data_IF_406824437939
#
_entry.id   IF_406824437939
#
_cell.length_a   1.000
_cell.length_b   1.000
_cell.length_c   1.000
_cell.angle_alpha   90.00
_cell.angle_beta   90.00
_cell.angle_gamma   90.00
#
_symmetry.space_group_name_H-M   'P 1'
#
loop_
_entity.id
_entity.type
_entity.pdbx_description
1 polymer ?
#
# COMPACT_ATOMS: atom_id res chain seq x y z
N UNK A 1 7.63 23.62 -19.66
CA UNK A 1 8.19 22.50 -19.92
C UNK A 1 8.21 22.32 -18.63
N UNK A 2 7.47 21.34 -17.27
CA UNK A 2 7.95 20.94 -16.33
C UNK A 2 8.31 19.69 -16.18
N UNK A 3 9.83 19.67 -15.96
CA UNK A 3 10.37 18.77 -15.47
C UNK A 3 9.45 17.89 -14.62
N UNK A 4 9.72 16.78 -15.13
CA UNK A 4 9.17 15.37 -14.23
C UNK A 4 10.09 15.02 -12.94
N UNK A 5 10.79 15.60 -11.88
CA UNK A 5 11.07 15.38 -10.59
C UNK A 5 10.16 14.07 -9.82
N UNK A 6 10.87 12.95 -9.87
CA UNK A 6 10.30 12.09 -9.28
C UNK A 6 9.76 10.45 -9.22
N UNK A 7 10.70 10.02 -10.15
CA UNK A 7 10.50 8.87 -10.00
C UNK A 7 11.75 7.74 -9.57
N UNK A 8 11.97 7.77 -8.21
CA UNK A 8 13.14 7.14 -7.37
C UNK A 8 12.36 6.24 -6.46
N UNK A 9 13.04 5.27 -6.64
CA UNK A 9 12.22 4.20 -5.60
C UNK A 9 12.46 4.75 -4.06
N UNK A 10 12.27 4.39 -3.22
CA UNK A 10 12.19 5.04 -1.69
C UNK A 10 13.45 4.92 -1.47
N UNK A 11 13.91 3.65 -1.57
CA UNK A 11 16.07 3.21 -1.52
C UNK A 11 16.91 3.71 -2.18
N UNK A 12 16.42 4.48 -3.19
CA UNK A 12 17.40 5.32 -4.33
C UNK A 12 18.20 6.40 -3.84
N UNK A 13 18.02 6.71 -2.32
CA UNK A 13 18.66 7.82 -1.88
C UNK A 13 20.41 7.34 -1.72
N UNK A 14 20.54 6.06 -1.62
CA UNK A 14 21.64 5.53 -1.17
C UNK A 14 22.31 4.60 -2.19
N UNK A 15 21.67 4.45 -3.14
CA UNK A 15 22.40 3.59 -4.23
C UNK A 15 21.83 4.32 -5.47
N UNK A 16 23.48 4.82 -5.88
CA UNK A 16 23.38 5.57 -7.15
C UNK A 16 23.48 4.90 -8.68
N UNK A 17 23.07 3.93 -8.43
CA UNK A 17 23.73 3.05 -9.68
C UNK A 17 21.56 2.49 -10.25
N UNK A 18 21.81 3.17 -11.63
CA UNK A 18 19.69 2.70 -12.33
C UNK A 18 20.07 1.13 -12.13
N UNK A 19 18.67 0.31 -11.06
CA UNK A 19 18.57 -0.60 -11.58
C UNK A 19 18.32 -1.15 -12.64
N UNK A 20 19.20 -2.31 -13.44
CA UNK A 20 19.30 -3.10 -14.49
C UNK A 20 17.00 -3.55 -14.58
N UNK A 21 17.31 -3.45 -15.85
CA UNK A 21 15.97 -4.50 -16.35
C UNK A 21 15.22 -5.53 -15.82
N UNK A 22 16.14 -6.21 -15.77
CA UNK A 22 16.41 -7.69 -14.78
C UNK A 22 15.94 -8.06 -13.73
N UNK A 23 16.75 -7.04 -12.69
CA UNK A 23 16.16 -6.67 -11.60
C UNK A 23 14.82 -6.32 -11.40
N UNK A 24 14.49 -5.17 -12.26
CA UNK A 24 12.86 -4.59 -11.90
C UNK A 24 11.88 -5.96 -12.12
N UNK A 25 12.16 -6.80 -13.58
CA UNK A 25 10.94 -7.96 -13.92
C UNK A 25 11.45 -8.73 -12.64
N UNK A 26 12.39 -9.24 -11.82
CA UNK A 26 12.79 -10.42 -11.19
C UNK A 26 12.26 -9.80 -9.68
N UNK A 27 12.16 -8.33 -9.45
CA UNK A 27 11.86 -8.10 -8.26
C UNK A 27 10.37 -7.04 -7.98
N UNK A 28 9.56 -7.50 -9.10
CA UNK A 28 8.29 -6.57 -8.99
C UNK A 28 7.07 -8.15 -8.72
N UNK A 29 6.72 -7.65 -7.58
CA UNK A 29 5.34 -8.66 -7.34
C UNK A 29 4.07 -8.52 -7.69
N UNK A 30 3.75 -7.43 -8.10
CA UNK A 30 2.74 -6.01 -8.67
C UNK A 30 1.33 -6.94 -9.11
N UNK A 31 2.02 -7.61 -10.57
CA UNK A 31 1.14 -8.83 -10.84
C UNK A 31 0.62 -10.11 -10.10
N UNK A 32 1.10 -10.37 -9.01
CA UNK A 32 0.24 -11.33 -8.29
C UNK A 32 -0.15 -10.32 -6.87
N UNK A 33 0.52 -9.54 -6.37
CA UNK A 33 0.37 -9.17 -4.96
C UNK A 33 -0.99 -7.87 -4.84
N UNK A 34 -1.14 -7.27 -6.51
CA UNK A 34 -1.80 -6.70 -6.46
C UNK A 34 -3.70 -6.90 -6.17
N UNK A 35 -3.54 -8.51 -6.18
CA UNK A 35 -4.77 -9.08 -5.30
C UNK A 35 -5.51 -8.62 -3.99
N UNK A 36 -4.25 -8.31 -3.37
CA UNK A 36 -4.42 -8.13 -1.90
C UNK A 36 -4.46 -6.75 -1.24
N UNK A 37 -4.61 -5.85 -2.22
CA UNK A 37 -4.86 -3.99 -2.28
C UNK A 37 -6.06 -4.32 -1.12
N UNK A 38 -7.21 -5.08 -0.98
CA UNK A 38 -7.69 -4.98 0.29
C UNK A 38 -7.64 -4.95 1.70
N UNK A 39 -6.29 -6.10 1.50
CA UNK A 39 -5.78 -6.72 3.16
C UNK A 39 -4.75 -5.40 3.27
N UNK A 40 -4.49 -5.21 2.51
CA UNK A 40 -3.32 -3.79 2.66
C UNK A 40 -3.86 -2.58 3.26
N UNK A 41 -5.26 -2.18 2.48
CA UNK A 41 -5.78 -1.24 3.13
C UNK A 41 -6.29 -1.06 4.49
N UNK A 42 -6.94 -2.46 5.11
CA UNK A 42 -7.40 -2.82 5.91
C UNK A 42 -6.52 -2.33 7.08
N UNK A 43 -5.07 -3.42 6.75
CA UNK A 43 -4.23 -2.83 7.58
C UNK A 43 -3.43 -2.20 8.06
N UNK A 44 -3.77 -1.13 6.81
CA UNK A 44 -3.21 0.15 7.01
C UNK A 44 -4.13 1.37 7.47
N UNK A 45 -5.33 1.05 7.52
CA UNK A 45 -6.48 1.52 8.15
C UNK A 45 -6.04 1.47 9.93
N UNK A 46 -5.99 0.38 10.30
CA UNK A 46 -6.12 -0.74 11.36
C UNK A 46 -4.42 0.31 11.95
N UNK A 47 -3.44 0.55 11.52
CA UNK A 47 -2.46 1.01 11.97
C UNK A 47 -2.45 2.28 11.78
N UNK A 48 -3.28 3.23 11.06
CA UNK A 48 -3.31 4.51 11.31
C UNK A 48 -3.81 5.00 12.57
N UNK A 49 -5.31 3.97 12.98
CA UNK A 49 -5.95 4.24 13.79
C UNK A 49 -5.24 4.07 15.37
N UNK A 50 -4.59 3.00 15.17
CA UNK A 50 -3.35 3.21 16.21
C UNK A 50 -2.44 3.89 16.21
N UNK A 51 -1.67 4.53 15.58
CA UNK A 51 -1.16 5.46 15.52
C UNK A 51 -1.74 6.83 16.30
N UNK A 52 -2.97 7.52 15.76
CA UNK A 52 -3.95 8.09 16.40
C UNK A 52 -3.81 8.16 17.90
N UNK A 53 -4.43 6.74 18.29
CA UNK A 53 -4.83 6.10 19.81
C UNK A 53 -3.29 6.31 20.78
N UNK A 54 -2.50 5.97 20.23
CA UNK A 54 -0.94 6.67 20.91
C UNK A 54 -0.64 7.85 20.57
N UNK A 55 -1.53 9.01 20.14
CA UNK A 55 -1.12 10.63 19.86
C UNK A 55 0.23 10.35 19.43
N UNK A 56 0.43 9.87 18.30
CA UNK A 56 1.70 9.93 17.50
C UNK A 56 1.40 10.98 15.94
N UNK A 57 -0.02 10.63 15.80
CA UNK A 57 -0.67 11.81 14.84
C UNK A 57 -1.81 12.12 15.13
N UNK A 58 -1.89 13.78 14.44
CA UNK A 58 -3.32 14.44 15.40
C UNK A 58 -4.62 13.47 14.19
N UNK A 59 -5.80 14.04 15.09
CA UNK A 59 -6.87 13.49 14.38
C UNK A 59 -7.03 14.04 13.09
N UNK A 60 -6.66 14.80 12.11
CA UNK A 60 -7.00 15.79 11.25
C UNK A 60 -5.76 14.68 10.25
N UNK A 61 -4.85 14.35 10.54
CA UNK A 61 -3.61 13.80 9.55
C UNK A 61 -4.30 12.03 9.43
N UNK A 62 -5.14 11.59 10.78
CA UNK A 62 -5.64 10.37 10.51
C UNK A 62 -6.81 10.18 9.16
N UNK A 63 -7.52 11.29 9.94
CA UNK A 63 -9.34 10.80 8.64
C UNK A 63 -8.78 11.48 7.38
N UNK A 64 -7.55 12.45 7.27
CA UNK A 64 -7.30 12.53 5.85
C UNK A 64 -6.90 11.12 5.38
N UNK A 65 -5.96 10.17 5.72
CA UNK A 65 -4.79 9.51 5.19
C UNK A 65 -5.99 8.30 5.01
N UNK A 66 -7.52 7.85 6.41
CA UNK A 66 -8.40 7.15 5.87
C UNK A 66 -9.00 7.32 4.70
N UNK A 67 -9.28 8.55 4.49
CA UNK A 67 -10.26 8.87 3.48
C UNK A 67 -9.60 9.11 1.73
N UNK A 68 -8.01 9.13 1.86
CA UNK A 68 -7.20 8.47 0.63
C UNK A 68 -7.41 7.44 0.45
N UNK A 69 -7.14 6.57 1.46
CA UNK A 69 -7.52 4.81 1.51
C UNK A 69 -8.41 4.41 0.70
N UNK A 70 -9.56 4.52 1.52
CA UNK A 70 -10.91 4.55 0.79
C UNK A 70 -11.29 4.85 -0.54
N UNK A 71 -10.56 5.98 -1.05
CA UNK A 71 -10.32 6.02 -2.47
C UNK A 71 -9.79 5.82 -3.39
N UNK A 72 -9.08 4.86 -2.73
CA UNK A 72 -7.70 4.25 -3.17
C UNK A 72 -8.56 2.92 -3.70
N UNK A 73 -9.28 2.54 -2.58
CA UNK A 73 -9.83 1.59 -2.55
C UNK A 73 -11.50 1.43 -3.77
N UNK A 74 -12.29 2.45 -3.64
CA UNK A 74 -13.23 2.64 -4.75
C UNK A 74 -12.33 2.67 -6.12
N UNK A 75 -11.35 3.32 -6.29
CA UNK A 75 -10.93 3.45 -7.70
C UNK A 75 -10.28 2.20 -8.24
N UNK A 76 -9.64 1.14 -7.65
CA UNK A 76 -9.27 0.11 -7.72
C UNK A 76 -10.39 -1.02 -8.16
N UNK A 77 -11.87 -0.91 -7.34
CA UNK A 77 -13.30 -2.08 -7.09
C UNK A 77 -13.69 -1.62 -9.04
N UNK A 78 -13.64 0.15 -9.17
CA UNK A 78 -14.66 0.53 -10.01
C UNK A 78 -12.85 0.91 -11.85
N UNK A 79 -12.16 0.15 -11.31
CA UNK A 79 -11.31 0.03 -12.84
C UNK A 79 -10.51 1.31 -12.97
N UNK A 80 -10.06 2.29 -12.26
CA UNK A 80 -10.00 3.66 -12.83
C UNK A 80 -8.50 3.79 -11.62
N UNK A 81 -7.90 2.58 -11.24
CA UNK A 81 -6.80 2.63 -10.52
C UNK A 81 -5.36 1.70 -11.61
N UNK A 82 -4.97 2.56 -12.23
CA UNK A 82 -3.79 1.94 -13.00
C UNK A 82 -2.16 1.35 -12.25
N UNK A 83 -2.62 0.56 -12.30
CA UNK A 83 -0.89 -0.59 -11.27
C UNK A 83 0.13 0.04 -12.48
N UNK A 84 1.07 0.60 -11.66
CA UNK A 84 2.84 0.99 -12.26
C UNK A 84 3.70 -0.32 -12.27
N UNK A 85 3.66 -1.25 -12.64
CA UNK A 85 5.01 -1.98 -12.77
C UNK A 85 6.41 -1.65 -12.23
N UNK A 86 6.41 -0.08 -11.84
CA UNK A 86 7.86 0.58 -11.54
C UNK A 86 7.90 0.35 -10.62
N UNK A 87 7.26 0.24 -9.38
CA UNK A 87 6.46 0.46 -8.27
C UNK A 87 6.30 -0.97 -7.15
N UNK A 88 7.43 -1.88 -8.09
CA UNK A 88 7.74 -3.48 -7.70
C UNK A 88 6.54 -4.30 -6.99
N UNK A 89 5.69 -3.52 -5.83
CA UNK A 89 4.54 -3.98 -5.18
C UNK A 89 3.47 -3.08 -5.33
N UNK A 90 2.26 -4.06 -4.69
CA UNK A 90 1.10 -2.98 -4.66
C UNK A 90 1.31 -2.43 -3.28
N UNK A 91 1.81 -2.17 -2.18
CA UNK A 91 1.85 -1.39 -1.18
C UNK A 91 2.57 0.05 -1.72
N UNK A 92 3.70 0.10 -2.48
CA UNK A 92 4.03 0.98 -3.07
C UNK A 92 3.32 1.68 -4.14
N UNK A 93 2.75 1.10 -4.88
CA UNK A 93 1.26 1.72 -5.58
C UNK A 93 0.31 2.74 -4.93
N UNK A 94 -0.23 1.87 -3.82
CA UNK A 94 -1.46 2.15 -3.30
C UNK A 94 -0.59 3.56 -2.33
N UNK A 95 0.85 3.38 -2.03
CA UNK A 95 1.67 4.71 -1.31
C UNK A 95 1.29 5.92 -1.68
N UNK A 96 2.37 5.68 -2.95
CA UNK A 96 1.92 6.62 -4.20
C UNK A 96 0.93 7.13 -4.83
N UNK A 97 -0.15 6.48 -4.65
CA UNK A 97 -1.43 7.29 -4.92
C UNK A 97 -1.66 7.64 -3.78
N UNK A 98 -1.79 7.75 -2.84
CA UNK A 98 -2.14 8.23 -1.44
C UNK A 98 -1.01 9.72 -1.41
N UNK A 99 -0.22 9.58 -1.56
CA UNK A 99 1.11 10.51 -1.74
C UNK A 99 0.65 11.95 -2.39
N UNK A 100 0.01 11.39 -3.88
CA UNK A 100 -0.95 12.27 -4.80
C UNK A 100 -2.13 12.85 -4.55
N UNK A 101 -3.31 11.87 -3.88
CA UNK A 101 -4.28 12.75 -2.88
C UNK A 101 -4.11 13.47 -1.71
N UNK A 102 -3.07 13.33 -0.76
CA UNK A 102 -3.10 14.16 0.04
C UNK A 102 -1.60 14.42 0.56
N UNK A 103 -0.52 14.67 -0.19
CA UNK A 103 0.33 15.22 0.13
C UNK A 103 1.73 14.36 1.10
N UNK A 104 2.59 14.82 1.53
CA UNK A 104 3.61 14.59 2.66
C UNK A 104 3.05 13.56 3.93
N UNK A 105 1.76 13.82 4.09
CA UNK A 105 0.63 13.48 5.20
C UNK A 105 0.80 11.92 5.27
N UNK A 106 1.05 11.27 3.58
CA UNK A 106 0.87 9.51 3.34
C UNK A 106 1.82 9.18 3.94
N UNK A 107 3.53 9.99 4.03
CA UNK A 107 4.29 9.38 5.13
C UNK A 107 4.16 8.78 6.15
N UNK A 108 3.22 9.07 6.94
CA UNK A 108 2.92 8.60 8.44
C UNK A 108 2.37 7.49 8.08
N UNK A 109 2.17 6.90 6.90
CA UNK A 109 1.68 5.30 7.25
C UNK A 109 2.45 4.44 7.28
N UNK A 110 3.88 4.79 7.51
CA UNK A 110 5.26 3.91 7.11
C UNK A 110 5.64 3.76 8.44
N UNK A 111 5.33 4.71 9.57
CA UNK A 111 5.40 5.42 10.82
C UNK A 111 5.86 4.10 11.71
N UNK A 112 6.81 3.68 12.30
CA UNK A 112 7.13 2.50 13.13
C UNK A 112 6.78 1.52 12.52
N UNK A 113 6.42 1.22 11.08
CA UNK A 113 6.23 0.29 10.00
C UNK A 113 7.30 -0.25 9.13
N UNK A 114 8.10 -1.65 9.16
CA UNK A 114 8.33 -2.46 8.21
C UNK A 114 7.64 -2.98 6.92
N UNK A 115 8.19 -2.99 5.89
CA UNK A 115 7.21 -3.33 4.53
C UNK A 115 7.27 -5.30 4.66
N UNK A 116 8.43 -5.83 5.25
CA UNK A 116 8.18 -6.91 6.13
C UNK A 116 6.46 -7.14 6.80
N UNK A 117 6.77 -6.34 8.32
CA UNK A 117 5.60 -6.71 8.44
C UNK A 117 4.38 -6.46 7.73
N UNK A 118 3.89 -5.29 7.09
CA UNK A 118 2.98 -5.67 6.36
C UNK A 118 2.64 -5.94 5.60
N UNK A 119 3.41 -6.74 4.36
CA UNK A 119 3.16 -8.33 3.47
C UNK A 119 2.95 -9.65 4.10
N UNK A 120 3.26 -9.68 5.54
CA UNK A 120 3.21 -10.64 6.33
C UNK A 120 1.87 -10.54 6.81
N UNK A 121 1.12 -9.45 7.55
CA UNK A 121 -0.52 -9.05 8.03
C UNK A 121 -1.28 -8.90 7.14
N UNK A 122 -0.87 -8.33 5.39
CA UNK A 122 -1.79 -8.72 4.65
C UNK A 122 -1.86 -10.01 4.39
N UNK A 123 -1.03 -10.99 4.16
CA UNK A 123 -1.19 -12.49 3.74
C UNK A 123 -1.85 -12.87 5.20
N UNK A 124 -1.81 -12.81 6.29
CA UNK A 124 -2.30 -13.20 7.02
C UNK A 124 -3.97 -12.81 6.99
N UNK A 125 -4.55 -11.57 6.63
CA UNK A 125 -5.59 -11.08 6.71
C UNK A 125 -6.19 -11.93 5.58
N UNK A 126 -5.61 -11.81 4.58
CA UNK A 126 -6.15 -12.92 3.25
C UNK A 126 -6.49 -14.02 3.68
N UNK A 127 -5.50 -15.19 4.47
CA UNK A 127 -5.56 -16.45 4.33
C UNK A 127 -6.69 -16.50 5.71
N UNK A 128 -7.25 -15.80 6.67
CA UNK A 128 -7.97 -15.63 7.61
C UNK A 128 -9.60 -15.60 6.94
N UNK A 129 -9.62 -14.71 5.69
CA UNK A 129 -10.85 -14.59 4.84
C UNK A 129 -11.07 -15.94 4.28
N UNK A 130 -9.86 -16.80 3.60
CA UNK A 130 -10.06 -17.94 2.76
C UNK A 130 -10.58 -18.66 3.58
N UNK A 131 -9.79 -19.33 4.91
CA UNK A 131 -10.40 -20.07 5.89
C UNK A 131 -12.24 -19.80 6.24
N UNK A 132 -12.58 -18.77 6.35
CA UNK A 132 -13.66 -18.46 6.58
C UNK A 132 -14.42 -18.54 5.78
N UNK A 133 -14.54 -18.58 4.52
CA UNK A 133 -15.52 -18.92 3.47
C UNK A 133 -15.24 -19.77 3.20
N UNK A 134 -14.50 -20.85 3.25
CA UNK A 134 -14.41 -22.61 2.61
C UNK A 134 -15.17 -23.20 3.53
N UNK A 135 -15.15 -22.55 5.16
CA UNK A 135 -16.38 -23.16 6.16
C UNK A 135 -17.61 -23.07 6.26
N UNK A 136 -18.06 -21.54 5.87
CA UNK A 136 -19.29 -21.39 5.34
C UNK A 136 -19.33 -21.98 4.39
N UNK A 137 -19.02 -22.54 3.23
CA UNK A 137 -19.18 -23.21 2.02
C UNK A 137 -19.75 -24.49 2.06
N UNK A 138 -18.80 -25.20 3.19
CA UNK A 138 -18.73 -26.09 4.03
C UNK A 138 -20.32 -26.91 4.34
N UNK A 139 -20.93 -26.02 5.18
CA UNK A 139 -21.85 -25.64 5.90
C UNK A 139 -23.46 -25.64 5.17
N UNK A 140 -23.54 -25.53 4.13
CA UNK A 140 -24.14 -25.43 2.78
C UNK A 140 -24.21 -26.66 1.94
#
# INVERSE_FOLDING_TARGET
MVKNKNNKAIWNSRIKTKTSALYKRYGSSINVDKKLFKEDIIGSIAHVEMLFKQKIISFKIKNKIIYGLNKIEREILNNKFEFNQEFEDIHMNIEKRLTQLIGDDAGYIHTARSRNDQVITDLKIWMKSCLLYTSDAADE
#
